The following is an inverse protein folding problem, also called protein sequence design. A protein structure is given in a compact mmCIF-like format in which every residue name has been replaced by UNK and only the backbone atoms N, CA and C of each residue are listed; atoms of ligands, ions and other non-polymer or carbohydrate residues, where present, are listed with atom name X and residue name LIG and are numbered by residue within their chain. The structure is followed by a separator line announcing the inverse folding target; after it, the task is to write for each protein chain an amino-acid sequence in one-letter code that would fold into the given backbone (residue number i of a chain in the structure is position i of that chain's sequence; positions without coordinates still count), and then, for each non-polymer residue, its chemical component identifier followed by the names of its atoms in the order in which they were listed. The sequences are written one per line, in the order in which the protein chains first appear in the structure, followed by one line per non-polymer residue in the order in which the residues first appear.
data_IF_480318641404
#
_entry.id   IF_480318641404
#
_cell.length_a   1.000
_cell.length_b   1.000
_cell.length_c   1.000
_cell.angle_alpha   90.00
_cell.angle_beta   90.00
_cell.angle_gamma   90.00
#
_symmetry.space_group_name_H-M   'P 1'
#
loop_
_entity.id
_entity.type
_entity.pdbx_description
1 polymer ?
#
# COMPACT_ATOMS: atom_id res chain seq x y z
N UNK A 1 -17.20 2.05 0.72
CA UNK A 1 -16.31 1.37 0.71
C UNK A 1 -15.16 2.25 1.79
N UNK A 2 -14.80 2.09 2.53
CA UNK A 2 -14.04 2.71 3.38
C UNK A 2 -12.61 3.19 2.90
N UNK A 3 -12.44 4.69 2.81
CA UNK A 3 -11.37 5.14 2.57
C UNK A 3 -10.47 5.28 3.84
N UNK A 4 -9.14 5.04 4.01
CA UNK A 4 -8.56 5.21 4.82
C UNK A 4 -7.32 6.47 4.16
N UNK A 5 -7.23 7.37 5.49
CA UNK A 5 -6.19 7.99 5.19
C UNK A 5 -4.44 7.99 4.54
N UNK A 6 -4.05 8.39 3.92
CA UNK A 6 -2.38 8.27 3.84
C UNK A 6 -1.88 7.64 5.05
N UNK A 7 -0.28 7.53 5.05
CA UNK A 7 0.62 6.88 5.76
C UNK A 7 0.60 8.06 6.93
N UNK A 8 0.63 9.37 6.81
CA UNK A 8 0.70 10.75 7.42
C UNK A 8 -0.32 11.42 8.12
N UNK A 9 -1.65 10.34 8.07
CA UNK A 9 -2.83 10.57 8.32
C UNK A 9 -3.94 11.63 7.70
N UNK A 10 -2.93 12.10 6.53
CA UNK A 10 -3.87 12.78 5.53
C UNK A 10 -5.02 12.59 4.86
N UNK A 11 -6.02 13.13 3.83
CA UNK A 11 -6.65 12.75 2.72
C UNK A 11 -6.28 13.92 1.69
N UNK A 12 -6.28 13.84 0.70
CA UNK A 12 -6.53 14.54 -0.44
C UNK A 12 -7.64 15.13 -1.44
N UNK A 13 -7.55 16.75 -1.46
CA UNK A 13 -9.11 16.76 -1.79
C UNK A 13 -9.07 17.70 -2.75
N UNK A 14 -9.43 17.00 -3.65
CA UNK A 14 -9.75 17.52 -5.30
C UNK A 14 -11.20 18.42 -4.98
N UNK A 15 -11.55 19.52 -5.86
CA UNK A 15 -12.77 19.91 -6.28
C UNK A 15 -12.80 20.02 -7.84
N UNK A 16 -13.24 19.71 -8.65
CA UNK A 16 -13.66 19.61 -9.70
C UNK A 16 -12.13 19.47 -10.73
N UNK A 17 -11.17 18.27 -9.73
CA UNK A 17 -10.14 18.44 -10.48
C UNK A 17 -8.97 18.62 -10.22
N UNK A 18 -9.13 19.99 -9.77
CA UNK A 18 -8.18 20.44 -8.81
C UNK A 18 -8.16 20.53 -7.31
N UNK A 19 -6.66 20.86 -7.07
CA UNK A 19 -6.36 20.54 -5.49
C UNK A 19 -6.99 21.96 -4.80
N UNK A 20 -7.54 21.33 -3.52
CA UNK A 20 -8.10 22.15 -2.58
C UNK A 20 -6.86 22.74 -1.53
N UNK A 21 -6.28 23.39 -1.53
CA UNK A 21 -5.59 24.47 -0.37
C UNK A 21 -5.96 24.52 0.72
N UNK A 22 -7.72 24.68 0.61
CA UNK A 22 -8.49 25.06 1.81
C UNK A 22 -9.21 23.98 2.48
N UNK A 23 -9.21 23.00 2.21
CA UNK A 23 -9.47 21.97 3.05
C UNK A 23 -8.90 21.64 4.29
N UNK A 24 -9.88 21.81 5.30
CA UNK A 24 -9.02 21.18 6.76
C UNK A 24 -9.42 20.19 7.22
N UNK A 25 -8.36 19.35 7.58
CA UNK A 25 -8.52 18.02 8.02
C UNK A 25 -8.65 17.67 10.39
N UNK A 26 -9.76 17.66 11.19
CA UNK A 26 -9.64 17.44 12.49
C UNK A 26 -9.76 15.98 12.19
N UNK A 27 -8.63 15.09 12.59
CA UNK A 27 -8.81 13.75 12.82
C UNK A 27 -9.91 12.97 11.88
N UNK A 28 -10.91 12.48 12.07
CA UNK A 28 -11.40 11.74 10.83
C UNK A 28 -12.41 12.80 10.38
N UNK A 29 -12.67 13.82 10.43
CA UNK A 29 -13.74 15.45 9.99
C UNK A 29 -12.56 15.80 9.21
N UNK A 30 -13.48 16.16 7.92
CA UNK A 30 -12.92 17.29 6.87
C UNK A 30 -13.98 17.76 6.63
N UNK A 31 -12.79 19.19 6.42
CA UNK A 31 -14.34 20.76 6.24
C UNK A 31 -13.94 20.70 4.89
N UNK A 32 -14.75 20.76 3.72
CA UNK A 32 -14.17 21.40 2.58
C UNK A 32 -14.87 22.58 2.24
N UNK A 33 -14.42 23.30 1.64
CA UNK A 33 -15.19 24.32 1.23
C UNK A 33 -14.79 24.79 -0.38
N UNK A 34 -16.24 24.47 -1.25
CA UNK A 34 -16.47 24.64 -2.31
C UNK A 34 -17.55 25.90 -2.48
N UNK A 35 -16.93 26.03 -3.88
CA UNK A 35 -17.86 27.22 -4.54
C UNK A 35 -19.45 26.34 -5.00
N UNK A 36 -20.04 27.37 -5.28
CA UNK A 36 -21.88 27.09 -5.23
C UNK A 36 -21.89 26.25 -6.76
N UNK A 37 -20.98 26.75 -7.90
CA UNK A 37 -20.78 25.97 -9.40
C UNK A 37 -19.84 24.86 -9.20
N UNK A 38 -19.07 24.22 -8.03
CA UNK A 38 -18.60 22.66 -8.05
C UNK A 38 -19.22 21.81 -8.22
N UNK A 39 -18.77 21.09 -9.29
CA UNK A 39 -19.62 20.03 -9.90
C UNK A 39 -19.17 18.60 -8.85
N UNK A 40 -18.15 18.42 -8.93
CA UNK A 40 -17.56 17.09 -8.09
C UNK A 40 -16.55 17.47 -7.34
N UNK A 41 -16.37 16.92 -6.32
CA UNK A 41 -15.64 17.10 -5.38
C UNK A 41 -15.46 15.10 -4.63
N UNK A 42 -13.99 15.23 -5.04
CA UNK A 42 -13.31 14.17 -5.11
C UNK A 42 -12.56 14.01 -3.84
N UNK A 43 -12.39 13.14 -2.91
CA UNK A 43 -11.42 12.53 -1.66
C UNK A 43 -10.58 11.17 -2.26
N UNK A 44 -9.42 11.79 -2.30
CA UNK A 44 -7.93 10.63 -2.45
C UNK A 44 -7.49 10.55 -1.14
N UNK A 45 -7.22 9.05 -0.73
CA UNK A 45 -7.30 8.20 0.24
C UNK A 45 -6.45 6.83 -0.40
N UNK A 46 -5.30 6.33 0.69
CA UNK A 46 -5.08 4.69 1.02
C UNK A 46 -6.18 4.08 1.12
N UNK A 47 -6.35 2.65 0.54
CA UNK A 47 -6.85 1.56 0.66
C UNK A 47 -5.53 0.39 0.69
N UNK A 48 -5.30 0.18 2.45
CA UNK A 48 -4.14 -1.03 2.72
C UNK A 48 -5.04 -1.92 2.67
N UNK A 49 -4.71 -3.51 1.51
CA UNK A 49 -5.02 -4.28 2.22
C UNK A 49 -4.67 -4.77 3.05
N UNK A 50 -5.29 -5.21 4.30
CA UNK A 50 -4.59 -5.76 5.51
C UNK A 50 -3.66 -7.00 5.88
N UNK A 51 -3.53 -7.99 4.34
CA UNK A 51 -2.70 -8.98 4.10
C UNK A 51 -1.71 -8.98 3.72
N UNK A 52 -1.27 -8.04 2.77
CA UNK A 52 -0.85 -7.91 1.32
C UNK A 52 1.04 -8.27 2.18
N UNK A 53 1.41 -7.32 3.32
CA UNK A 53 2.65 -7.69 3.84
C UNK A 53 2.42 -8.98 4.05
N UNK A 54 1.79 -9.48 5.30
CA UNK A 54 2.32 -10.79 5.41
C UNK A 54 2.69 -11.77 4.47
N UNK A 55 1.51 -11.56 3.49
CA UNK A 55 1.31 -12.52 2.06
C UNK A 55 2.85 -12.16 1.65
N UNK A 56 3.35 -11.21 1.44
CA UNK A 56 4.62 -11.13 0.46
C UNK A 56 5.68 -11.48 1.11
N UNK A 57 5.80 -11.43 2.70
CA UNK A 57 6.77 -12.18 3.62
C UNK A 57 6.85 -13.84 3.69
N UNK A 58 5.64 -14.19 3.71
CA UNK A 58 5.77 -15.26 3.71
C UNK A 58 6.41 -16.30 1.99
N UNK A 59 5.62 -15.42 0.92
CA UNK A 59 6.48 -15.98 0.00
C UNK A 59 7.70 -15.98 0.05
N UNK A 60 8.52 -14.76 0.44
CA UNK A 60 9.91 -14.08 0.39
C UNK A 60 10.62 -15.28 1.12
N UNK A 61 10.06 -15.44 2.68
CA UNK A 61 10.53 -16.45 3.50
C UNK A 61 10.78 -18.05 2.35
N UNK A 62 9.91 -18.61 1.85
CA UNK A 62 9.78 -19.56 1.29
C UNK A 62 10.61 -19.72 0.23
N UNK A 63 10.87 -18.70 -0.76
CA UNK A 63 11.55 -18.21 -1.49
C UNK A 63 13.46 -18.82 -1.17
N UNK A 64 13.89 -17.69 -0.07
CA UNK A 64 14.82 -18.45 0.86
C UNK A 64 15.25 -19.49 1.18
N UNK A 65 14.56 -20.04 1.81
CA UNK A 65 14.57 -21.18 2.32
C UNK A 65 14.64 -22.10 0.76
N UNK A 66 14.10 -22.18 -0.05
CA UNK A 66 13.43 -22.78 -1.23
C UNK A 66 15.56 -22.98 -1.89
N UNK A 67 15.76 -21.76 -2.00
CA UNK A 67 17.06 -21.63 -2.88
C UNK A 67 18.24 -22.18 -1.87
N UNK A 68 18.29 -22.05 -0.65
CA UNK A 68 19.10 -22.82 0.05
C UNK A 68 18.94 -24.10 -0.14
N UNK A 69 17.71 -24.65 0.11
CA UNK A 69 17.93 -26.08 0.56
C UNK A 69 18.28 -26.89 -1.64
N UNK A 70 18.12 -26.20 -2.38
CA UNK A 70 18.53 -26.50 -3.92
C UNK A 70 19.95 -26.33 -4.02
N UNK A 71 19.78 -25.55 -3.45
CA UNK A 71 21.95 -25.00 -3.46
C UNK A 71 22.43 -25.62 -2.94
N UNK A 72 22.08 -26.71 -1.83
CA UNK A 72 22.48 -27.37 -0.76
C UNK A 72 22.75 -28.80 -1.05
N UNK A 73 21.58 -29.52 -1.67
CA UNK A 73 21.11 -30.58 -2.41
C UNK A 73 21.96 -30.74 -3.36
N UNK A 74 22.66 -29.47 -4.67
CA UNK A 74 23.32 -29.63 -5.41
C UNK A 74 24.77 -30.14 -5.59
N UNK A 75 25.24 -29.39 -4.05
CA UNK A 75 26.75 -29.22 -3.85
C UNK A 75 26.56 -30.91 -3.32
N UNK A 76 25.88 -31.44 -2.22
CA UNK A 76 26.11 -32.43 -2.05
C UNK A 76 25.93 -33.94 -3.01
N UNK A 77 25.18 -33.73 -4.25
CA UNK A 77 24.75 -35.00 -5.39
C UNK A 77 26.00 -34.57 -6.25
N UNK A 78 26.49 -33.62 -6.29
CA UNK A 78 27.42 -33.46 -7.63
C UNK A 78 28.81 -33.91 -7.39
N UNK A 79 29.30 -34.49 -5.60
CA UNK A 79 30.63 -35.04 -5.13
C UNK A 79 30.76 -36.52 -5.75
N UNK A 80 31.65 -36.60 -6.64
CA UNK A 80 31.96 -37.80 -7.85
C UNK A 80 32.73 -38.80 -6.52
N UNK A 81 31.98 -39.91 -5.71
CA UNK A 81 32.46 -40.96 -5.49
C UNK A 81 33.36 -41.71 -6.09
N UNK A 82 35.07 -40.92 -5.87
CA UNK A 82 36.12 -41.72 -6.86
C UNK A 82 36.54 -43.18 -5.52
#
# INVERSE_FOLDING_TARGET
DIITPFNDGSFFVLVNGEESDDAEQNGNSITIPFDADATEIEIVGTHVVPEFGTIAMIVLAVAIVSIIAVSAKSRLSIMPRI
#
